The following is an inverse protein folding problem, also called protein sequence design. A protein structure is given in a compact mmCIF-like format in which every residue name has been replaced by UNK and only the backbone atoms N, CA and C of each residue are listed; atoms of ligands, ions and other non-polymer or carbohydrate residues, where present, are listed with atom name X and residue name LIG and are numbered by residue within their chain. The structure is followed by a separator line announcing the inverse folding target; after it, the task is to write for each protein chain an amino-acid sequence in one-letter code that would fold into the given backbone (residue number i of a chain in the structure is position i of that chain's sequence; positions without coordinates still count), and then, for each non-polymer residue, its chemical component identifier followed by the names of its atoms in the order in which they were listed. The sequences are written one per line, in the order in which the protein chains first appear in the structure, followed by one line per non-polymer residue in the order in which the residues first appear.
data_IF_494991400806
#
_entry.id   IF_494991400806
#
_cell.length_a   1.000
_cell.length_b   1.000
_cell.length_c   1.000
_cell.angle_alpha   90.00
_cell.angle_beta   90.00
_cell.angle_gamma   90.00
#
_symmetry.space_group_name_H-M   'P 1'
#
loop_
_entity.id
_entity.type
_entity.pdbx_description
1 polymer ?
#
# COMPACT_ATOMS: atom_id res chain seq x y z
N UNK A 1 4.52 5.10 -2.06
CA UNK A 1 3.16 6.04 -2.01
C UNK A 1 2.18 5.64 -1.53
N UNK A 2 1.45 5.74 -1.43
CA UNK A 2 0.05 5.14 -0.79
C UNK A 2 -1.40 5.82 -1.53
N UNK A 3 -2.41 4.93 -1.64
CA UNK A 3 -3.95 5.92 -1.69
C UNK A 3 -4.73 5.21 -0.77
N UNK A 4 -5.90 6.73 -0.67
CA UNK A 4 -7.39 6.02 0.24
C UNK A 4 -8.86 6.72 -0.92
N UNK A 5 -8.94 5.79 -0.65
CA UNK A 5 -10.88 5.77 -1.05
C UNK A 5 -11.90 6.32 0.09
N UNK A 6 -12.38 7.49 -0.27
CA UNK A 6 -13.42 7.75 0.94
C UNK A 6 -14.62 6.67 0.43
N UNK A 7 -15.20 6.49 2.08
CA UNK A 7 -16.38 5.74 1.78
C UNK A 7 -17.15 5.34 1.17
N UNK A 8 -17.69 6.50 0.75
CA UNK A 8 -18.49 6.99 -0.07
C UNK A 8 -18.94 6.22 -1.47
N UNK A 9 -17.38 6.34 -1.38
CA UNK A 9 -16.68 6.19 -2.85
C UNK A 9 -15.87 4.37 -3.33
N UNK A 10 -16.24 3.43 -2.08
CA UNK A 10 -15.39 2.55 -1.99
C UNK A 10 -16.18 1.17 -2.70
N UNK A 11 -17.10 1.69 -2.78
CA UNK A 11 -17.95 0.57 -3.21
C UNK A 11 -17.89 0.47 -4.76
N UNK A 12 -18.05 1.28 -5.57
CA UNK A 12 -17.35 1.67 -6.44
C UNK A 12 -16.12 1.19 -6.93
N UNK A 13 -15.24 1.54 -6.27
CA UNK A 13 -13.94 0.70 -7.34
C UNK A 13 -13.48 0.07 -6.36
N UNK A 14 -14.17 -1.19 -5.54
CA UNK A 14 -14.25 -2.53 -4.59
C UNK A 14 -14.59 -3.48 -6.02
N UNK A 15 -14.84 -3.29 -6.81
CA UNK A 15 -15.33 -4.02 -7.96
C UNK A 15 -14.30 -3.95 -9.20
N UNK A 16 -13.29 -2.79 -9.07
CA UNK A 16 -12.41 -2.72 -10.12
C UNK A 16 -11.22 -2.80 -10.14
N UNK A 17 -10.81 -2.63 -8.85
CA UNK A 17 -9.14 -2.36 -8.52
C UNK A 17 -9.23 -4.02 -7.47
N UNK A 18 -8.32 -4.98 -8.26
CA UNK A 18 -7.62 -6.16 -7.70
C UNK A 18 -6.12 -6.11 -7.22
N UNK A 19 -5.71 -7.03 -6.47
CA UNK A 19 -4.47 -6.77 -6.13
C UNK A 19 -3.67 -7.21 -7.20
N UNK A 20 -2.32 -7.40 -7.44
CA UNK A 20 -1.59 -7.74 -8.53
C UNK A 20 -1.88 -7.27 -9.83
N UNK A 21 -2.72 -6.15 -9.94
CA UNK A 21 -3.14 -5.70 -11.47
C UNK A 21 -2.09 -4.60 -11.31
N UNK A 22 -2.00 -4.01 -12.64
CA UNK A 22 -1.72 -2.48 -12.69
C UNK A 22 -2.78 -1.26 -13.62
N UNK A 23 -2.58 -0.01 -12.57
CA UNK A 23 -3.60 0.84 -13.36
C UNK A 23 -3.28 1.80 -13.34
N UNK A 24 -3.45 2.60 -14.36
CA UNK A 24 -3.80 3.62 -14.39
C UNK A 24 -4.89 4.68 -13.43
N UNK A 25 -4.53 5.58 -13.02
CA UNK A 25 -4.99 6.55 -12.02
C UNK A 25 -5.18 7.42 -12.94
N UNK A 26 -5.80 8.81 -12.67
CA UNK A 26 -6.53 9.80 -13.67
C UNK A 26 -7.16 10.70 -12.66
N UNK A 27 -7.29 12.05 -12.73
CA UNK A 27 -7.95 12.88 -11.83
C UNK A 27 -8.57 12.61 -10.60
N UNK A 28 -7.05 12.05 -9.61
CA UNK A 28 -7.12 12.08 -8.44
C UNK A 28 -6.65 13.82 -8.04
N UNK A 29 -6.37 13.42 -6.54
CA UNK A 29 -5.97 15.14 -5.84
C UNK A 29 -4.48 14.05 -4.90
N UNK A 30 -4.15 15.24 -5.02
CA UNK A 30 -2.57 14.45 -3.93
C UNK A 30 -2.69 15.36 -2.87
N UNK A 31 -2.47 14.69 -1.48
CA UNK A 31 -2.40 15.28 -0.41
C UNK A 31 -1.85 15.31 0.62
N UNK A 32 -1.37 16.10 2.08
CA UNK A 32 -0.23 15.42 3.19
C UNK A 32 -0.96 14.03 3.63
N UNK A 33 -0.06 13.26 3.56
CA UNK A 33 0.00 11.88 3.98
C UNK A 33 -0.56 11.79 5.51
N UNK A 34 -1.43 10.94 6.05
CA UNK A 34 -2.07 10.95 7.56
C UNK A 34 -0.84 10.74 8.04
N UNK A 35 -0.47 11.63 9.61
CA UNK A 35 0.07 11.27 10.36
C UNK A 35 0.57 9.96 11.05
N UNK A 36 -0.42 9.28 11.21
CA UNK A 36 -0.51 7.75 11.69
C UNK A 36 -1.28 7.07 10.72
N UNK A 37 -0.72 5.60 11.23
CA UNK A 37 -1.14 4.28 10.60
C UNK A 37 -0.87 4.43 9.13
N UNK A 38 0.76 4.81 8.36
CA UNK A 38 0.64 5.01 7.26
C UNK A 38 1.40 3.64 6.95
N UNK A 39 1.14 2.97 5.82
CA UNK A 39 2.13 1.20 5.30
C UNK A 39 3.43 2.02 4.86
N UNK A 40 3.70 3.07 4.31
CA UNK A 40 5.04 3.54 3.46
C UNK A 40 5.19 5.02 4.55
N UNK A 41 6.78 5.20 4.52
CA UNK A 41 6.95 6.57 4.97
C UNK A 41 6.84 7.55 3.66
N UNK A 42 5.91 8.33 3.57
CA UNK A 42 5.89 9.65 2.44
C UNK A 42 5.44 10.73 3.41
N UNK A 43 5.87 11.81 2.38
CA UNK A 43 5.05 13.05 2.87
C UNK A 43 3.37 13.20 2.42
N UNK A 44 3.36 12.69 0.75
CA UNK A 44 2.14 12.77 0.32
C UNK A 44 1.02 11.32 -0.09
N UNK A 45 0.06 11.66 0.15
CA UNK A 45 -0.71 10.07 -0.36
C UNK A 45 -1.81 10.62 -1.24
N UNK A 46 -2.38 9.64 -1.77
CA UNK A 46 -3.35 9.87 -3.39
C UNK A 46 -4.75 9.96 -2.71
N UNK A 47 -5.69 10.99 -2.89
CA UNK A 47 -7.11 11.02 -2.31
C UNK A 47 -7.83 10.67 -3.48
N UNK A 48 -8.73 9.39 -3.59
CA UNK A 48 -9.59 9.62 -4.70
C UNK A 48 -10.79 10.20 -4.69
N UNK A 49 -11.24 11.12 -6.11
CA UNK A 49 -12.42 11.90 -5.98
C UNK A 49 -13.63 10.91 -6.41
N UNK A 50 -14.74 11.50 -6.31
CA UNK A 50 -16.09 11.17 -7.83
C UNK A 50 -14.88 10.90 -9.25
N UNK A 51 -14.61 11.23 -9.31
CA UNK A 51 -14.29 11.72 -10.96
C UNK A 51 -13.27 11.13 -11.13
N UNK A 52 -12.48 10.33 -10.37
CA UNK A 52 -11.27 9.50 -10.57
C UNK A 52 -11.69 8.20 -11.61
N UNK A 53 -10.62 8.54 -12.52
CA UNK A 53 -10.73 7.42 -13.52
C UNK A 53 -9.69 6.02 -13.04
N UNK A 54 -10.07 5.55 -13.22
CA UNK A 54 -9.12 3.87 -13.42
C UNK A 54 -9.29 3.18 -14.57
N UNK A 55 -8.19 2.71 -15.23
CA UNK A 55 -8.11 1.64 -16.42
C UNK A 55 -6.79 1.18 -15.98
N UNK A 56 -7.35 -0.53 -16.20
CA UNK A 56 -6.37 -1.77 -15.84
C UNK A 56 -5.72 -1.17 -17.42
N UNK A 57 -4.48 -1.53 -16.91
CA UNK A 57 -2.97 -1.71 -18.09
C UNK A 57 -2.97 -3.43 -18.30
N UNK A 58 -2.89 -3.54 -19.50
CA UNK A 58 -2.56 -5.28 -20.08
C UNK A 58 -1.09 -5.11 -20.74
N UNK A 59 -0.56 -4.17 -21.03
CA UNK A 59 0.59 -3.89 -21.91
C UNK A 59 1.87 -3.58 -21.45
N UNK A 60 2.02 -4.38 -19.83
CA UNK A 60 3.42 -3.54 -18.76
C UNK A 60 4.82 -4.55 -19.33
N UNK A 61 5.63 -3.93 -18.76
CA UNK A 61 7.06 -4.78 -19.43
C UNK A 61 7.15 -5.54 -18.52
N UNK A 62 7.85 -6.82 -18.93
CA UNK A 62 8.16 -7.57 -17.82
C UNK A 62 9.17 -6.95 -16.40
N UNK A 63 9.87 -5.94 -16.85
CA UNK A 63 10.47 -5.24 -15.89
C UNK A 63 9.67 -4.20 -14.84
N UNK A 64 8.20 -4.60 -14.70
CA UNK A 64 7.48 -3.53 -14.03
C UNK A 64 7.58 -4.53 -12.50
N UNK A 65 8.14 -3.20 -11.80
CA UNK A 65 8.37 -3.83 -10.06
C UNK A 65 7.00 -4.09 -9.30
N UNK A 66 6.53 -5.32 -9.16
CA UNK A 66 5.83 -5.44 -8.27
C UNK A 66 5.40 -4.84 -7.36
N UNK A 67 6.24 -5.00 -6.42
CA UNK A 67 6.22 -4.77 -4.26
C UNK A 67 7.63 -3.83 -4.09
N UNK A 68 7.17 -2.93 -3.57
CA UNK A 68 8.26 -1.88 -2.62
C UNK A 68 8.33 -2.37 -0.80
N UNK A 69 8.91 -2.86 -0.79
CA UNK A 69 9.02 -3.15 0.91
C UNK A 69 9.96 -1.95 1.58
N UNK A 70 9.49 -1.83 2.81
CA UNK A 70 10.36 -1.43 4.13
C UNK A 70 11.10 -2.09 4.93
N UNK A 71 11.95 -3.08 5.17
CA UNK A 71 12.40 -4.06 5.68
C UNK A 71 13.05 -3.02 6.73
N UNK A 72 12.51 -3.82 8.39
CA UNK A 72 12.81 -3.04 9.42
C UNK A 72 13.21 -4.33 10.44
N UNK A 73 14.50 -4.35 10.54
CA UNK A 73 15.35 -5.23 11.39
C UNK A 73 14.79 -6.05 12.72
N UNK A 74 14.96 -7.17 13.22
CA UNK A 74 13.46 -7.93 14.00
C UNK A 74 13.99 -6.88 15.39
N UNK A 75 15.17 -6.35 15.51
CA UNK A 75 16.01 -5.33 16.81
C UNK A 75 15.76 -4.54 16.96
N UNK A 76 15.38 -3.64 15.69
CA UNK A 76 14.14 -2.52 16.06
C UNK A 76 12.92 -2.65 16.14
N UNK A 77 12.05 -3.47 16.08
CA UNK A 77 11.02 -3.96 16.59
C UNK A 77 10.55 -2.98 17.81
N UNK A 78 11.04 -3.48 18.81
CA UNK A 78 11.10 -2.77 20.14
C UNK A 78 10.86 -1.26 20.30
N UNK A 79 11.80 -0.38 19.54
CA UNK A 79 11.57 1.12 19.15
C UNK A 79 10.37 1.54 18.41
N UNK A 80 9.26 0.38 18.15
CA UNK A 80 8.26 0.66 17.31
C UNK A 80 6.86 0.51 18.49
N UNK A 81 7.15 -0.19 19.55
CA UNK A 81 6.39 0.04 20.69
C UNK A 81 5.77 1.30 21.20
N UNK A 82 4.17 1.08 21.03
CA UNK A 82 3.98 3.07 21.26
C UNK A 82 3.47 3.51 19.95
N UNK A 83 4.69 3.21 18.67
CA UNK A 83 4.21 4.24 17.95
C UNK A 83 3.38 4.13 16.72
N UNK A 84 2.45 5.07 16.57
CA UNK A 84 1.28 4.66 15.51
C UNK A 84 1.64 5.12 14.27
N UNK A 85 2.54 5.56 14.16
CA UNK A 85 2.91 6.19 12.99
C UNK A 85 2.82 5.25 11.56
N UNK A 86 3.10 3.74 11.66
CA UNK A 86 3.53 2.82 10.52
C UNK A 86 2.80 1.47 11.23
N UNK A 87 2.16 1.11 9.96
CA UNK A 87 1.72 -0.45 9.82
C UNK A 87 3.16 -1.10 9.75
N UNK A 88 3.56 -1.84 10.44
CA UNK A 88 4.71 -2.98 10.99
C UNK A 88 4.05 -4.28 10.61
N UNK A 89 3.66 -4.75 9.48
CA UNK A 89 3.40 -6.01 8.89
C UNK A 89 4.87 -6.99 9.15
N UNK A 90 4.37 -8.20 9.89
CA UNK A 90 4.91 -9.63 9.82
C UNK A 90 5.33 -10.02 8.66
N UNK A 91 6.29 -9.96 8.12
CA UNK A 91 7.35 -10.91 7.67
C UNK A 91 7.38 -12.14 8.35
N UNK A 92 7.08 -13.52 8.06
CA UNK A 92 7.61 -14.40 8.99
C UNK A 92 7.88 -15.03 7.92
N UNK A 93 9.84 -15.20 8.44
CA UNK A 93 10.74 -16.00 7.66
C UNK A 93 10.36 -17.40 8.31
N UNK A 94 9.35 -18.59 7.64
CA UNK A 94 9.55 -19.78 8.07
C UNK A 94 10.71 -20.49 7.82
N UNK A 95 11.88 -20.33 8.73
CA UNK A 95 13.20 -21.05 8.90
C UNK A 95 12.56 -22.42 9.48
N UNK A 96 12.81 -23.37 8.30
CA UNK A 96 12.32 -24.69 8.79
C UNK A 96 11.76 -26.12 10.15
N UNK A 97 10.69 -26.27 9.89
CA UNK A 97 10.62 -26.62 11.16
C UNK A 97 11.24 -28.13 11.13
N UNK A 98 11.95 -28.75 12.20
CA UNK A 98 13.01 -29.44 12.19
C UNK A 98 12.07 -30.78 12.57
N UNK A 99 11.75 -31.55 11.34
CA UNK A 99 11.34 -33.11 12.20
C UNK A 99 12.03 -33.31 13.05
N UNK A 100 10.79 -33.89 14.02
CA UNK A 100 11.43 -35.17 15.31
C UNK A 100 11.01 -36.18 14.73
#
# INVERSE_FOLDING_TARGET
MYAEIPGAQAEKFKEIIEESKIYTFTKFVVVPSKPAYKPFPNKYMLRFTPWTQVSEEKDVPDDFLSYVYTLVPFLSLSSRVGLQEYFTGMVLIVLCSIPN
#
